data_IF_801466426539
#
_entry.id   IF_801466426539
#
_cell.length_a   1.000
_cell.length_b   1.000
_cell.length_c   1.000
_cell.angle_alpha   90.00
_cell.angle_beta   90.00
_cell.angle_gamma   90.00
#
_symmetry.space_group_name_H-M   'P 1'
#
loop_
_entity.id
_entity.type
_entity.pdbx_description
1 polymer ?
#
# COMPACT_ATOMS: atom_id res chain seq x y z
N UNK A 1 13.70 11.40 9.54
CA UNK A 1 13.76 11.70 10.91
C UNK A 1 14.82 10.43 11.83
N UNK A 2 14.05 9.24 11.72
CA UNK A 2 14.65 8.00 12.68
C UNK A 2 14.67 6.95 11.46
N UNK A 3 16.17 6.68 11.07
CA UNK A 3 16.53 5.89 10.24
C UNK A 3 17.38 4.66 10.95
N UNK A 4 16.99 2.94 10.59
CA UNK A 4 17.20 2.38 10.84
C UNK A 4 17.48 1.05 9.37
N UNK A 5 19.19 1.13 9.58
CA UNK A 5 19.80 0.90 8.76
C UNK A 5 20.48 -0.90 9.21
N UNK A 6 20.00 -1.96 8.40
CA UNK A 6 20.81 -3.49 8.59
C UNK A 6 20.66 -3.74 9.64
N UNK A 7 19.54 -3.48 10.94
CA UNK A 7 18.79 -3.86 12.00
C UNK A 7 18.18 -5.10 11.88
N UNK A 8 18.40 -5.67 13.17
CA UNK A 8 17.16 -6.95 13.49
C UNK A 8 16.67 -6.58 15.23
N UNK A 9 15.65 -6.75 14.97
CA UNK A 9 14.84 -6.00 16.27
C UNK A 9 14.47 -4.39 16.12
N UNK A 10 13.52 -4.18 15.58
CA UNK A 10 13.47 -2.95 15.91
C UNK A 10 11.96 -2.65 16.76
N UNK A 11 12.12 -1.67 18.11
CA UNK A 11 10.77 -1.56 18.26
C UNK A 11 10.69 -0.20 18.23
N UNK A 12 9.79 0.59 18.12
CA UNK A 12 9.42 1.89 17.86
C UNK A 12 8.10 2.08 18.91
N UNK A 13 8.08 2.74 20.18
CA UNK A 13 6.14 2.82 20.67
C UNK A 13 5.95 4.00 21.36
N UNK A 14 4.90 3.79 21.25
CA UNK A 14 4.37 5.31 21.91
C UNK A 14 4.99 6.31 22.23
N UNK A 15 5.53 7.24 20.94
CA UNK A 15 6.57 8.03 20.55
C UNK A 15 5.65 9.18 19.94
N UNK A 16 5.31 10.76 19.91
CA UNK A 16 5.46 11.70 18.81
C UNK A 16 6.48 11.91 17.65
N UNK A 17 6.42 11.89 16.66
CA UNK A 17 6.81 12.43 15.35
C UNK A 17 6.85 13.58 14.71
N UNK A 18 7.48 14.74 14.84
CA UNK A 18 7.16 16.02 14.24
C UNK A 18 8.55 16.58 13.40
N UNK A 19 8.04 17.36 12.29
CA UNK A 19 8.96 18.37 11.59
C UNK A 19 9.99 17.40 11.42
N UNK A 20 10.10 16.37 10.43
CA UNK A 20 11.38 15.60 9.85
C UNK A 20 11.07 16.25 8.78
N UNK A 21 12.63 17.05 7.96
CA UNK A 21 12.43 17.41 6.92
C UNK A 21 12.66 16.35 5.55
N UNK A 22 12.32 15.53 5.80
CA UNK A 22 12.35 14.23 4.83
C UNK A 22 11.22 13.02 5.55
N UNK A 23 11.32 11.87 4.99
CA UNK A 23 10.48 10.93 5.64
C UNK A 23 10.86 10.79 6.81
N UNK A 24 9.81 10.23 7.46
CA UNK A 24 9.67 10.24 9.59
C UNK A 24 10.39 9.04 10.26
N UNK A 25 10.08 8.10 9.39
CA UNK A 25 10.08 6.63 10.14
C UNK A 25 10.58 5.81 9.03
N UNK A 26 12.24 5.41 8.88
CA UNK A 26 12.66 4.93 7.40
C UNK A 26 13.88 3.82 8.10
N UNK A 27 13.35 2.46 8.45
CA UNK A 27 14.09 1.21 8.09
C UNK A 27 14.25 0.87 7.24
N UNK A 28 15.73 0.69 7.12
CA UNK A 28 16.48 0.00 5.81
C UNK A 28 16.86 -1.21 5.59
N UNK A 29 16.95 -2.35 4.63
CA UNK A 29 17.47 -3.46 4.89
C UNK A 29 17.34 -4.07 6.63
N UNK A 30 15.96 -4.06 7.37
CA UNK A 30 16.11 -4.26 8.55
C UNK A 30 14.88 -5.29 8.56
N UNK A 31 14.55 -6.27 9.95
CA UNK A 31 13.70 -7.00 9.96
C UNK A 31 13.06 -7.14 11.19
N UNK A 32 12.23 -7.47 11.69
CA UNK A 32 11.69 -7.98 12.93
C UNK A 32 11.30 -6.38 13.59
N UNK A 33 10.68 -5.93 12.86
CA UNK A 33 10.28 -4.29 13.41
C UNK A 33 8.70 -4.05 14.07
N UNK A 34 8.61 -3.33 14.89
CA UNK A 34 7.67 -2.91 15.31
C UNK A 34 7.30 -1.09 15.53
N UNK A 35 6.20 -0.79 14.96
CA UNK A 35 6.23 0.50 15.14
C UNK A 35 4.52 0.65 16.00
N UNK A 36 4.33 0.90 16.76
CA UNK A 36 3.38 0.54 17.61
C UNK A 36 2.62 2.14 18.86
N UNK A 37 1.55 2.41 18.41
CA UNK A 37 1.33 3.41 19.43
C UNK A 37 1.91 4.80 19.06
N UNK A 38 2.37 4.78 17.36
CA UNK A 38 3.48 6.10 17.51
C UNK A 38 1.90 7.30 16.64
N UNK A 39 2.30 8.29 16.64
CA UNK A 39 2.08 9.57 16.25
C UNK A 39 2.69 10.65 15.84
N UNK A 40 2.71 10.60 14.49
CA UNK A 40 3.13 11.04 13.21
C UNK A 40 2.50 12.65 13.07
N UNK A 41 3.27 13.73 13.14
CA UNK A 41 2.33 14.90 12.55
C UNK A 41 3.35 15.61 11.41
N UNK A 42 3.55 15.02 10.51
CA UNK A 42 4.56 15.92 9.36
C UNK A 42 4.21 16.07 7.97
N UNK A 43 3.33 17.90 8.00
CA UNK A 43 3.07 17.97 6.94
C UNK A 43 3.63 18.75 5.56
N UNK A 44 4.88 18.66 5.67
CA UNK A 44 6.30 18.73 4.74
C UNK A 44 6.43 17.92 3.50
N UNK A 45 6.46 18.40 2.36
CA UNK A 45 7.24 17.69 1.34
C UNK A 45 7.91 16.23 1.62
N UNK A 46 7.81 15.22 0.59
CA UNK A 46 8.38 14.18 0.85
C UNK A 46 8.50 13.88 2.70
N UNK A 47 7.25 14.11 3.29
CA UNK A 47 6.93 14.17 4.99
C UNK A 47 6.48 12.63 4.90
N UNK A 48 6.53 11.33 4.44
CA UNK A 48 6.18 10.10 4.40
C UNK A 48 6.10 9.86 5.59
N UNK A 49 5.07 9.59 6.36
CA UNK A 49 4.96 8.81 7.82
C UNK A 49 5.98 7.83 8.16
N UNK A 50 5.83 6.55 7.34
CA UNK A 50 6.29 4.82 8.12
C UNK A 50 6.95 4.53 6.92
N UNK A 51 8.20 4.41 6.34
CA UNK A 51 8.45 3.68 5.30
C UNK A 51 9.56 2.57 5.20
N UNK A 52 9.07 1.56 5.40
CA UNK A 52 9.72 0.08 5.28
C UNK A 52 10.53 0.27 4.01
N UNK A 53 11.72 -0.10 4.15
CA UNK A 53 12.42 -0.14 2.57
C UNK A 53 13.39 -1.48 2.26
N UNK A 54 13.19 -2.18 1.76
CA UNK A 54 13.67 -3.65 1.72
C UNK A 54 13.79 -4.40 3.56
N UNK A 55 12.73 -4.58 3.86
CA UNK A 55 12.46 -4.73 5.22
C UNK A 55 11.49 -5.85 5.38
N UNK A 56 11.67 -6.89 6.31
CA UNK A 56 10.58 -8.21 6.45
C UNK A 56 10.63 -8.33 8.35
N UNK A 57 9.15 -8.81 8.11
CA UNK A 57 8.78 -8.91 9.10
C UNK A 57 8.58 -7.76 10.04
N UNK A 58 7.36 -7.07 9.34
CA UNK A 58 7.06 -5.32 9.92
C UNK A 58 5.08 -5.21 10.72
N UNK A 59 5.44 -5.02 11.82
CA UNK A 59 4.22 -4.28 12.42
C UNK A 59 4.13 -2.94 12.78
N UNK A 60 3.81 -2.39 11.70
CA UNK A 60 2.90 -0.99 12.24
C UNK A 60 1.06 -0.91 12.66
N UNK A 61 0.80 -0.83 14.17
CA UNK A 61 -0.40 -1.23 15.04
C UNK A 61 -0.27 0.14 15.57
N UNK A 62 -1.90 0.60 15.61
CA UNK A 62 -2.07 1.61 16.71
C UNK A 62 -1.28 2.78 17.02
N UNK A 63 -0.99 3.21 15.51
CA UNK A 63 -0.54 4.78 14.95
C UNK A 63 -1.22 5.86 14.34
N UNK A 64 -1.36 6.73 14.56
CA UNK A 64 -2.45 7.69 14.02
C UNK A 64 -1.12 8.46 13.16
N UNK A 65 -1.18 9.11 11.31
CA UNK A 65 -0.46 9.50 10.67
C UNK A 65 -1.44 11.18 9.87
N UNK A 66 -0.73 11.93 10.13
CA UNK A 66 -0.90 13.59 9.72
C UNK A 66 0.11 13.97 8.71
N UNK A 67 0.20 13.34 7.72
CA UNK A 67 1.41 13.57 6.90
C UNK A 67 1.19 14.55 5.50
N UNK A 68 2.23 15.34 4.83
CA UNK A 68 2.06 15.77 3.61
C UNK A 68 2.49 15.17 2.44
N UNK A 69 2.84 13.89 2.77
CA UNK A 69 2.95 12.48 1.59
C UNK A 69 2.44 11.53 2.09
N UNK A 70 2.82 10.12 1.74
CA UNK A 70 2.42 8.93 1.66
C UNK A 70 2.29 8.77 3.60
N UNK A 71 1.15 8.25 3.99
CA UNK A 71 1.05 7.89 5.65
C UNK A 71 1.87 6.63 6.03
N UNK A 72 1.98 5.29 5.17
CA UNK A 72 2.60 4.42 4.79
C UNK A 72 2.94 4.06 3.84
N UNK A 73 4.76 4.05 3.49
CA UNK A 73 4.84 3.77 2.22
C UNK A 73 6.05 2.72 1.97
N UNK A 74 5.61 1.48 1.46
CA UNK A 74 6.44 0.64 1.46
C UNK A 74 7.32 0.98 0.11
N UNK A 75 8.45 0.28 0.36
CA UNK A 75 9.38 0.53 -0.55
C UNK A 75 10.61 -0.73 -0.67
N UNK A 76 11.57 -0.81 -1.66
CA UNK A 76 12.48 -2.05 -1.93
C UNK A 76 13.54 -1.58 -3.02
N UNK A 77 13.95 -0.02 -2.77
CA UNK A 77 15.25 0.55 -3.53
C UNK A 77 14.65 1.02 -5.05
N UNK A 78 15.13 2.34 -5.51
CA UNK A 78 14.76 2.83 -6.87
C UNK A 78 15.70 2.23 -8.06
N UNK A 79 15.32 1.94 -8.79
CA UNK A 79 15.44 1.62 -10.52
C UNK A 79 16.82 0.64 -10.13
N UNK A 80 18.08 0.84 -10.46
CA UNK A 80 19.50 -0.18 -10.60
C UNK A 80 19.46 -0.18 -9.26
N UNK A 81 19.63 0.68 -8.39
CA UNK A 81 20.20 0.49 -6.73
C UNK A 81 18.93 -0.62 -6.38
N UNK A 82 18.02 -0.26 -6.58
CA UNK A 82 16.68 -1.45 -5.75
C UNK A 82 17.01 -3.21 -6.25
N UNK A 83 17.39 -2.75 -7.84
CA UNK A 83 17.38 -4.31 -8.35
C UNK A 83 18.80 -5.03 -8.03
N UNK A 84 19.82 -4.10 -7.48
CA UNK A 84 21.30 -4.32 -7.55
C UNK A 84 20.99 -5.25 -5.75
N UNK A 85 20.31 -4.93 -5.05
CA UNK A 85 20.36 -5.09 -3.71
C UNK A 85 18.99 -6.46 -3.81
N UNK A 86 18.13 -6.32 -4.86
CA UNK A 86 17.43 -7.45 -5.17
C UNK A 86 16.76 -8.30 -3.71
N UNK A 87 16.47 -7.12 -2.66
CA UNK A 87 15.95 -7.71 -1.75
C UNK A 87 14.09 -6.60 -1.32
N UNK A 88 13.38 -7.65 -2.07
CA UNK A 88 11.73 -7.44 -1.33
C UNK A 88 11.08 -6.80 0.07
N UNK A 89 10.83 -5.83 -0.09
CA UNK A 89 10.07 -5.76 1.31
C UNK A 89 8.94 -6.70 1.59
N UNK A 90 8.55 -7.35 2.19
CA UNK A 90 7.76 -8.66 2.70
C UNK A 90 7.59 -9.19 3.67
N UNK A 91 5.96 -9.61 4.48
CA UNK A 91 5.73 -9.53 5.63
C UNK A 91 5.61 -8.57 6.29
N UNK A 92 4.45 -8.06 5.80
CA UNK A 92 4.12 -6.69 6.38
C UNK A 92 2.24 -6.54 7.17
N UNK A 93 2.20 -6.32 8.31
CA UNK A 93 0.80 -6.02 8.89
C UNK A 93 0.94 -4.70 9.25
N UNK A 94 -0.34 -4.29 8.76
CA UNK A 94 -0.66 -2.99 9.30
C UNK A 94 -1.72 -2.58 9.63
N UNK A 95 -2.29 -2.40 11.13
CA UNK A 95 -3.37 -2.22 11.70
C UNK A 95 -4.17 -1.81 12.50
N UNK A 96 -5.35 -0.86 13.05
CA UNK A 96 -6.12 0.06 13.96
C UNK A 96 -4.97 0.81 13.63
N UNK A 97 -4.83 1.46 12.62
CA UNK A 97 -4.36 2.42 12.21
C UNK A 97 -5.03 3.82 11.96
N UNK A 98 -4.96 5.07 12.09
CA UNK A 98 -5.91 6.17 11.57
C UNK A 98 -4.92 6.62 10.35
N UNK A 99 -4.90 7.11 9.48
CA UNK A 99 -4.65 8.32 8.53
C UNK A 99 -5.35 9.28 8.21
N UNK A 100 -4.97 10.37 8.51
CA UNK A 100 -5.98 11.96 8.93
C UNK A 100 -5.84 12.54 7.19
N UNK A 101 -4.21 12.77 6.86
CA UNK A 101 -4.39 13.25 5.69
C UNK A 101 -2.88 12.08 4.77
N UNK A 102 -2.54 12.73 3.82
CA UNK A 102 -1.64 12.13 3.00
C UNK A 102 -1.66 11.77 1.26
N UNK A 103 -0.66 11.64 0.41
CA UNK A 103 -1.01 11.54 -0.56
C UNK A 103 -0.94 9.90 -0.76
N UNK A 104 -1.20 9.40 0.75
CA UNK A 104 -1.95 7.39 0.38
C UNK A 104 -2.30 7.37 1.71
N UNK A 105 -3.09 6.04 1.95
CA UNK A 105 -2.74 5.54 3.70
C UNK A 105 -1.81 4.19 3.69
N UNK A 106 -2.37 3.67 2.77
CA UNK A 106 -1.50 2.47 2.28
C UNK A 106 -0.70 2.33 1.09
N UNK A 107 0.33 2.67 0.99
CA UNK A 107 1.31 2.78 -0.30
C UNK A 107 2.73 1.73 -0.41
N UNK A 108 2.11 1.34 -1.89
CA UNK A 108 3.87 0.35 -2.15
C UNK A 108 4.24 1.48 -3.26
N UNK A 109 5.16 1.48 -3.32
CA UNK A 109 6.17 2.39 -4.01
C UNK A 109 6.48 3.69 -4.03
N UNK A 110 6.93 4.40 -4.57
CA UNK A 110 7.23 4.07 -5.96
C UNK A 110 8.53 3.67 -6.63
N UNK A 111 9.58 3.66 -5.28
CA UNK A 111 10.92 2.76 -4.90
C UNK A 111 10.72 1.21 -4.80
N UNK A 112 10.38 0.70 -5.20
CA UNK A 112 9.97 -0.79 -5.21
C UNK A 112 10.55 -1.81 -6.22
N UNK A 113 11.88 -1.00 -6.82
CA UNK A 113 12.46 -2.07 -7.88
C UNK A 113 13.12 -3.96 -7.52
N UNK A 114 13.09 -3.54 -6.09
CA UNK A 114 13.32 -5.24 -5.19
C UNK A 114 12.03 -5.87 -5.08
N UNK A 115 10.79 -5.28 -5.35
CA UNK A 115 9.48 -6.16 -5.10
C UNK A 115 9.05 -6.09 -3.67
N UNK A 116 7.24 -6.53 -3.67
CA UNK A 116 6.96 -6.37 -2.27
C UNK A 116 5.96 -7.34 -2.19
N UNK A 117 6.10 -8.34 -1.39
CA UNK A 117 5.17 -9.30 -0.97
C UNK A 117 4.48 -9.62 0.39
N UNK A 118 3.37 -9.82 0.57
CA UNK A 118 2.37 -10.03 1.65
C UNK A 118 2.44 -9.24 2.39
N UNK A 119 1.75 -8.08 2.10
CA UNK A 119 1.15 -6.81 3.03
C UNK A 119 -0.49 -7.14 3.50
N UNK A 120 -0.60 -7.15 4.78
CA UNK A 120 -1.93 -6.64 5.16
C UNK A 120 -2.34 -6.17 5.77
N UNK A 121 -3.65 -4.84 6.04
CA UNK A 121 -3.86 -4.06 6.05
C UNK A 121 -5.27 -4.26 6.90
N UNK A 122 -5.62 -4.13 7.79
CA UNK A 122 -7.35 -4.22 8.39
C UNK A 122 -7.01 -3.53 9.42
N UNK A 123 -8.59 -3.06 9.74
CA UNK A 123 -9.10 -2.37 11.29
C UNK A 123 -8.40 -1.00 11.10
N UNK A 124 -8.68 -0.10 10.10
CA UNK A 124 -7.53 0.78 9.78
C UNK A 124 -8.99 1.98 9.33
N UNK A 125 -8.86 3.34 10.21
CA UNK A 125 -9.78 4.09 10.15
C UNK A 125 -9.13 5.32 8.92
N UNK A 126 -9.69 5.96 7.58
CA UNK A 126 -9.48 6.86 7.09
C UNK A 126 -10.52 8.08 6.71
N UNK A 127 -10.09 9.27 7.24
CA UNK A 127 -10.79 10.51 6.81
C UNK A 127 -10.29 11.45 7.19
N UNK A 128 -10.32 11.84 5.75
CA UNK A 128 -9.87 13.65 5.67
C UNK A 128 -9.61 14.10 4.05
N UNK A 129 -10.53 15.24 3.73
CA UNK A 129 -10.21 15.96 2.12
C UNK A 129 -8.88 15.75 1.87
N UNK A 130 -7.90 15.86 2.31
CA UNK A 130 -6.08 15.78 1.90
C UNK A 130 -5.73 15.06 1.70
N UNK A 131 -6.62 13.79 2.13
CA UNK A 131 -6.15 12.04 2.00
C UNK A 131 -6.20 12.07 0.59
N UNK A 132 -6.06 11.58 -0.38
CA UNK A 132 -5.93 10.83 -1.93
C UNK A 132 -6.25 10.08 -1.90
N UNK A 133 -5.78 8.71 -1.68
CA UNK A 133 -5.70 7.34 -1.92
C UNK A 133 -5.87 6.40 -0.35
N UNK A 134 -6.29 5.39 -0.19
CA UNK A 134 -6.90 4.64 0.58
C UNK A 134 -5.37 3.67 0.34
N UNK A 135 -5.44 2.55 -0.95
CA UNK A 135 -4.93 1.54 -1.16
C UNK A 135 -4.41 2.23 -2.43
N UNK A 136 -3.09 2.62 -2.13
CA UNK A 136 -1.92 2.91 -3.71
C UNK A 136 -0.95 2.40 -4.06
N UNK A 137 -0.99 1.61 -5.32
CA UNK A 137 0.71 1.06 -5.31
C UNK A 137 0.88 1.58 -7.01
N UNK A 138 2.12 2.28 -6.67
CA UNK A 138 3.01 3.28 -8.06
C UNK A 138 4.18 2.62 -7.93
N UNK A 139 4.47 2.18 -9.69
CA UNK A 139 5.61 2.13 -10.51
C UNK A 139 5.90 2.39 -11.56
N UNK A 140 6.30 1.85 -12.25
CA UNK A 140 6.84 1.75 -14.02
C UNK A 140 7.95 1.30 -14.09
N UNK A 141 7.89 1.18 -15.67
CA UNK A 141 8.85 0.51 -15.93
C UNK A 141 10.27 0.64 -15.97
N UNK A 142 10.74 2.09 -15.25
CA UNK A 142 12.34 2.45 -14.78
C UNK A 142 12.25 1.42 -13.56
N UNK A 143 11.59 1.10 -12.50
CA UNK A 143 11.31 0.22 -11.13
C UNK A 143 11.19 -1.03 -12.20
N UNK A 144 10.36 -1.67 -12.44
CA UNK A 144 10.30 -2.95 -12.42
C UNK A 144 9.98 -3.46 -11.22
N UNK A 145 9.64 -4.67 -10.31
CA UNK A 145 9.55 -5.48 -9.54
C UNK A 145 8.40 -6.02 -9.32
N UNK A 146 8.63 -7.28 -9.24
CA UNK A 146 6.95 -8.10 -8.34
C UNK A 146 6.60 -7.11 -7.20
N UNK A 147 5.23 -7.26 -7.49
CA UNK A 147 4.15 -6.38 -5.93
C UNK A 147 3.42 -7.58 -6.24
N UNK A 148 3.53 -8.03 -5.22
CA UNK A 148 2.31 -9.80 -5.20
C UNK A 148 1.66 -9.86 -3.92
N UNK A 149 0.21 -10.26 -3.63
CA UNK A 149 -0.33 -10.63 -2.29
C UNK A 149 -0.19 -9.29 -1.33
N UNK A 150 -0.89 -8.40 -1.41
CA UNK A 150 -1.62 -7.32 -1.21
C UNK A 150 -3.04 -7.42 -0.79
N UNK A 151 -3.13 -7.05 0.52
CA UNK A 151 -4.44 -7.48 1.28
C UNK A 151 -4.70 -6.25 1.55
N UNK A 152 -6.14 -5.88 1.62
CA UNK A 152 -7.00 -4.78 2.62
C UNK A 152 -8.30 -5.44 3.49
N UNK A 153 -8.37 -5.11 4.42
CA UNK A 153 -9.97 -5.60 5.31
C UNK A 153 -10.42 -4.92 6.45
N UNK A 154 -11.80 -4.70 6.18
CA UNK A 154 -12.12 -3.69 7.48
C UNK A 154 -11.78 -2.42 7.93
N UNK A 155 -11.51 -1.85 6.43
CA UNK A 155 -11.07 -0.20 6.77
C UNK A 155 -12.79 0.66 6.42
N UNK A 156 -12.53 1.51 6.90
CA UNK A 156 -13.69 2.84 7.15
C UNK A 156 -12.83 3.77 6.87
N UNK A 157 -13.57 4.26 5.29
CA UNK A 157 -12.87 5.89 4.63
C UNK A 157 -14.46 6.72 5.07
N UNK A 158 -13.93 7.97 5.41
CA UNK A 158 -14.97 8.64 5.75
C UNK A 158 -14.94 9.63 3.95
N UNK A 159 -13.99 10.37 3.74
CA UNK A 159 -13.36 10.43 2.59
C UNK A 159 -12.00 10.14 2.27
N UNK A 160 -11.46 10.27 0.61
CA UNK A 160 -10.37 10.16 0.24
C UNK A 160 -10.94 11.28 -0.94
N UNK A 161 -9.17 11.96 -1.50
CA UNK A 161 -9.51 12.91 -2.58
C UNK A 161 -9.63 12.17 -4.19
N UNK A 162 -8.97 11.04 -4.38
CA UNK A 162 -9.13 10.43 -5.87
C UNK A 162 -9.84 9.10 -5.65
N UNK A 163 -9.01 8.39 -5.17
CA UNK A 163 -9.42 7.10 -5.44
C UNK A 163 -9.36 5.87 -3.81
N UNK A 164 -10.67 5.02 -3.78
CA UNK A 164 -10.14 4.10 -2.72
C UNK A 164 -9.13 2.98 -2.63
N UNK A 165 -9.03 2.46 -4.26
CA UNK A 165 -8.18 1.69 -4.60
C UNK A 165 -7.34 2.35 -6.12
N UNK A 166 -6.32 2.70 -5.97
CA UNK A 166 -5.33 2.97 -7.03
C UNK A 166 -4.27 2.14 -7.52
N UNK A 167 -4.47 1.86 -8.94
CA UNK A 167 -2.62 0.84 -9.11
C UNK A 167 -2.89 1.90 -10.42
N UNK A 168 -1.30 1.92 -10.28
CA UNK A 168 -0.46 2.91 -11.47
C UNK A 168 0.80 2.05 -11.78
N UNK A 169 0.75 1.84 -12.85
CA UNK A 169 2.47 1.39 -13.71
C UNK A 169 2.60 2.63 -14.65
N UNK A 170 2.27 3.27 -14.72
CA UNK A 170 2.44 4.42 -15.61
C UNK A 170 3.17 5.88 -14.80
N UNK A 171 3.24 5.59 -13.36
CA UNK A 171 3.52 6.71 -12.65
C UNK A 171 4.64 7.34 -13.35
N UNK A 172 5.14 8.82 -13.27
CA UNK A 172 6.23 9.16 -13.44
C UNK A 172 6.45 8.99 -14.39
N UNK A 173 5.41 9.25 -15.58
CA UNK A 173 5.63 8.76 -16.99
C UNK A 173 7.17 9.65 -17.45
N UNK A 174 6.95 10.70 -17.09
CA UNK A 174 8.08 11.79 -17.28
C UNK A 174 9.73 11.38 -16.99
N UNK A 175 10.01 10.16 -15.72
CA UNK A 175 11.53 10.19 -15.39
C UNK A 175 12.37 9.51 -16.47
N UNK A 176 13.45 10.12 -17.07
CA UNK A 176 14.44 10.37 -17.30
C UNK A 176 15.15 8.39 -16.80
N UNK A 177 15.19 7.84 -18.19
CA UNK A 177 15.31 5.89 -17.24
C UNK A 177 15.33 5.46 -18.69
N UNK A 178 16.30 4.09 -18.31
CA UNK A 178 15.78 3.13 -19.09
C UNK A 178 14.85 2.20 -18.97
N UNK A 179 13.71 2.03 -19.80
CA UNK A 179 12.16 1.67 -19.32
C UNK A 179 12.10 0.32 -20.12
N UNK A 180 13.48 -0.85 -19.96
CA UNK A 180 13.49 -2.17 -20.05
C UNK A 180 12.82 -2.78 -19.10
N UNK A 181 12.55 -2.76 -17.81
CA UNK A 181 11.84 -3.43 -16.16
C UNK A 181 10.38 -3.71 -16.05
N UNK A 182 9.84 -4.34 -16.78
CA UNK A 182 8.22 -4.22 -16.52
C UNK A 182 7.91 -4.92 -15.06
N UNK A 183 6.68 -4.52 -14.78
CA UNK A 183 7.10 -4.43 -13.09
C UNK A 183 5.56 -5.30 -13.41
N UNK A 184 5.25 -6.21 -12.12
CA UNK A 184 4.37 -6.89 -12.09
C UNK A 184 3.04 -6.55 -10.98
N UNK A 185 2.27 -6.38 -11.12
CA UNK A 185 1.40 -6.39 -9.64
C UNK A 185 0.32 -7.67 -10.05
N UNK A 186 0.24 -8.61 -9.01
CA UNK A 186 -0.93 -9.67 -8.83
C UNK A 186 -1.34 -9.55 -7.49
N UNK A 187 -2.24 -10.65 -7.64
CA UNK A 187 -3.27 -10.53 -6.30
C UNK A 187 -3.40 -9.45 -5.12
N UNK A 188 -4.45 -8.59 -5.85
CA UNK A 188 -4.54 -7.57 -4.55
C UNK A 188 -5.90 -7.80 -4.44
N UNK A 189 -5.89 -7.92 -3.31
CA UNK A 189 -7.56 -8.15 -2.16
C UNK A 189 -7.89 -6.99 -1.13
N UNK A 190 -9.19 -6.52 -1.46
CA UNK A 190 -9.63 -5.53 -0.63
C UNK A 190 -11.21 -6.35 -0.89
N UNK A 191 -11.50 -6.38 1.05
CA UNK A 191 -13.04 -6.83 1.36
C UNK A 191 -13.27 -6.38 2.29
N UNK A 192 -14.24 -5.73 2.63
CA UNK A 192 -15.30 -4.84 3.61
C UNK A 192 -14.23 -3.68 4.10
N UNK A 193 -14.00 -2.91 2.52
CA UNK A 193 -13.92 -1.16 2.65
C UNK A 193 -15.00 -0.52 2.46
N UNK A 194 -15.47 0.54 3.38
CA UNK A 194 -16.67 1.28 2.57
C UNK A 194 -16.06 2.95 2.81
N UNK A 195 -16.36 3.56 1.92
CA UNK A 195 -16.43 5.40 1.70
C UNK A 195 -17.10 6.19 1.19
N UNK A 196 -17.21 6.97 2.06
CA UNK A 196 -18.49 7.76 1.91
C UNK A 196 -18.29 8.91 0.86
N UNK A 197 -16.89 9.53 0.31
CA UNK A 197 -16.88 9.68 -0.67
C UNK A 197 -15.09 10.16 -1.29
N UNK A 198 -15.33 10.23 -2.30
CA UNK A 198 -13.88 9.92 -2.80
C UNK A 198 -14.22 10.64 -4.56
N UNK A 199 -12.98 10.38 -5.82
CA UNK A 199 -13.40 11.13 -7.28
C UNK A 199 -13.69 9.47 -7.93
N UNK A 200 -13.03 8.55 -7.40
CA UNK A 200 -12.92 7.26 -8.15
C UNK A 200 -13.18 6.03 -7.10
N UNK A 201 -13.87 4.93 -7.05
CA UNK A 201 -13.98 4.15 -6.52
C UNK A 201 -12.37 2.76 -6.76
N UNK A 202 -12.47 2.62 -8.04
CA UNK A 202 -11.64 2.20 -8.41
C UNK A 202 -10.60 2.61 -9.39
N UNK A 203 -9.30 2.68 -9.11
CA UNK A 203 -8.71 3.47 -11.01
C UNK A 203 -7.62 2.65 -11.24
N UNK A 204 -6.94 1.91 -12.02
CA UNK A 204 -6.22 0.88 -12.40
C UNK A 204 -5.51 1.35 -13.86
N UNK A 205 -4.52 1.75 -13.80
CA UNK A 205 -3.93 2.07 -14.84
C UNK A 205 -2.54 0.96 -15.29
N UNK A 206 -2.70 0.36 -15.89
CA UNK A 206 -1.88 -0.57 -16.09
C UNK A 206 -0.74 -0.58 -17.78
N UNK A 207 -0.09 -1.60 -18.34
CA UNK A 207 0.85 -0.61 -19.16
C UNK A 207 -0.19 -1.28 -20.71
N UNK A 208 0.43 -0.36 -21.86
CA UNK A 208 -0.42 -0.74 -23.04
C UNK A 208 0.27 -2.45 -23.33
N UNK A 209 1.00 -2.68 -23.40
CA UNK A 209 1.90 -3.56 -23.94
C UNK A 209 1.40 -5.26 -23.74
N UNK A 210 1.54 -5.20 -22.19
CA UNK A 210 1.31 -7.12 -21.56
C UNK A 210 0.62 -6.28 -20.33
N UNK A 211 -0.21 -7.56 -20.23
CA UNK A 211 -1.24 -7.76 -19.13
C UNK A 211 -0.29 -7.99 -17.54
N UNK A 212 -0.05 -6.72 -16.90
CA UNK A 212 1.26 -6.75 -15.51
C UNK A 212 0.20 -6.34 -14.70
N UNK A 213 -1.16 -6.58 -14.97
CA UNK A 213 -1.98 -5.75 -13.37
C UNK A 213 -2.95 -7.55 -13.68
N UNK A 214 -2.80 -8.28 -12.48
CA UNK A 214 -3.75 -9.05 -12.65
C UNK A 214 -4.05 -9.57 -10.77
N UNK A 215 -5.12 -10.55 -11.25
CA UNK A 215 -5.24 -11.52 -10.10
C UNK A 215 -6.53 -10.31 -9.26
N UNK A 216 -6.85 -8.97 -9.20
CA UNK A 216 -7.27 -8.17 -8.95
C UNK A 216 -9.00 -8.49 -8.17
N UNK A 217 -9.07 -8.63 -7.12
CA UNK A 217 -10.10 -8.75 -6.60
C UNK A 217 -10.91 -7.40 -5.48
N UNK A 218 -12.08 -6.90 -5.51
CA UNK A 218 -12.67 -6.18 -4.74
C UNK A 218 -13.80 -6.69 -4.31
N UNK A 219 -14.21 -7.09 -3.30
CA UNK A 219 -15.33 -7.37 -2.60
C UNK A 219 -15.86 -7.31 -1.32
N UNK A 220 -17.33 -7.55 -0.80
CA UNK A 220 -18.40 -7.15 0.15
C UNK A 220 -17.65 -5.25 0.10
N UNK A 221 -17.33 -4.86 -0.61
CA UNK A 221 -17.19 -2.94 -0.71
C UNK A 221 -18.20 -2.14 -0.99
N UNK A 222 -18.42 -1.00 -0.30
CA UNK A 222 -19.37 0.22 -0.50
C UNK A 222 -19.25 1.30 -0.77
N UNK A 223 -19.17 2.16 -1.47
CA UNK A 223 -18.52 3.86 -1.58
C UNK A 223 -19.46 4.20 -2.30
N UNK A 224 -20.03 5.05 -1.37
CA UNK A 224 -21.33 6.01 -1.70
C UNK A 224 -21.10 7.01 -2.56
N UNK A 225 -19.86 8.22 -1.82
CA UNK A 225 -20.22 9.20 -2.84
C UNK A 225 -19.00 9.26 -3.68
N UNK A 226 -18.88 8.76 -4.79
CA UNK A 226 -17.95 8.63 -6.09
C UNK A 226 -18.80 9.84 -7.07
N UNK A 227 -18.00 10.50 -7.47
CA UNK A 227 -18.75 11.63 -7.77
C UNK A 227 -17.76 11.57 -9.43
N UNK A 228 -16.46 10.88 -9.93
CA UNK A 228 -16.39 11.01 -10.98
C UNK A 228 -16.58 9.55 -11.66
N UNK A 229 -16.14 8.72 -11.01
CA UNK A 229 -16.27 7.37 -11.62
C UNK A 229 -16.24 6.65 -10.97
N UNK A 230 -17.26 5.60 -11.19
CA UNK A 230 -17.16 4.02 -10.67
C UNK A 230 -15.85 3.57 -10.28
N UNK A 231 -15.47 3.46 -11.51
CA UNK A 231 -14.28 2.02 -12.00
C UNK A 231 -13.82 2.64 -13.07
N UNK A 232 -12.98 2.74 -13.22
CA UNK A 232 -11.95 3.48 -14.24
C UNK A 232 -10.40 2.68 -14.58
N UNK A 233 -10.44 1.95 -15.70
CA UNK A 233 -9.59 1.19 -16.04
C UNK A 233 -8.93 1.47 -17.18
N UNK A 234 -7.61 1.42 -17.58
CA UNK A 234 -6.82 1.64 -18.80
C UNK A 234 -5.61 1.09 -18.59
N UNK A 235 -5.05 0.52 -20.02
CA UNK A 235 -3.90 -0.19 -20.32
C UNK A 235 -4.97 -1.94 -20.16
N UNK A 236 -3.78 -2.80 -20.30
CA UNK A 236 -4.10 -4.21 -20.16
C UNK A 236 -4.18 -4.17 -18.86
N UNK A 237 -5.38 -5.01 -18.12
CA UNK A 237 -5.31 -5.80 -17.14
C UNK A 237 -6.57 -7.27 -17.29
N UNK A 238 -5.92 -8.31 -16.70
CA UNK A 238 -6.37 -9.29 -16.55
C UNK A 238 -6.69 -10.25 -15.32
N UNK A 239 -7.71 -10.54 -15.62
CA UNK A 239 -8.61 -11.59 -14.31
C UNK A 239 -9.06 -10.52 -13.02
N UNK A 240 -9.19 -9.32 -13.33
CA UNK A 240 -10.02 -8.36 -12.19
C UNK A 240 -11.55 -8.32 -12.07
N UNK A 241 -11.68 -8.63 -10.82
CA UNK A 241 -13.43 -9.05 -10.12
C UNK A 241 -13.87 -7.95 -9.31
N UNK A 242 -15.06 -7.80 -9.23
CA UNK A 242 -16.10 -7.38 -8.35
C UNK A 242 -16.75 -8.12 -7.81
N UNK A 243 -16.70 -8.36 -6.33
CA UNK A 243 -17.69 -9.27 -5.98
C UNK A 243 -18.71 -8.63 -4.89
N UNK A 244 -19.97 -8.38 -5.41
CA UNK A 244 -20.39 -7.52 -4.45
C UNK A 244 -20.03 -6.17 -3.89
N UNK A 245 -19.53 -5.70 -4.69
CA UNK A 245 -18.78 -4.44 -4.67
C UNK A 245 -20.59 -3.19 -5.33
N UNK A 246 -20.44 -2.18 -4.33
CA UNK A 246 -21.61 -1.22 -4.19
C UNK A 246 -20.91 0.03 -4.35
N UNK A 247 -21.39 0.48 -5.84
CA UNK A 247 -20.65 2.13 -5.89
C UNK A 247 -21.70 2.96 -5.68
N UNK A 248 -22.10 4.06 -4.98
CA UNK A 248 -23.63 4.80 -5.47
C UNK A 248 -24.50 4.30 -5.54
N UNK A 249 -24.61 3.31 -4.85
CA UNK A 249 -26.04 2.46 -4.48
C UNK A 249 -25.92 1.51 -5.45
N UNK A 250 -25.19 1.10 -6.63
CA UNK A 250 -25.43 0.62 -8.39
C UNK A 250 -24.48 -0.70 -7.66
N UNK A 251 -24.84 -1.78 -7.59
CA UNK A 251 -24.08 -3.13 -8.24
C UNK A 251 -23.33 -3.20 -9.28
N UNK A 252 -21.76 -3.35 -9.16
CA UNK A 252 -20.52 -3.11 -10.10
C UNK A 252 -20.14 -4.56 -9.99
N UNK A 253 -20.99 -4.99 -11.25
CA UNK A 253 -20.24 -6.28 -11.54
C UNK A 253 -19.10 -6.20 -12.88
N UNK A 254 -18.17 -7.38 -12.37
CA UNK A 254 -17.19 -7.64 -13.75
C UNK A 254 -16.46 -9.23 -12.64
N UNK A 255 -17.11 -10.00 -13.91
CA UNK A 255 -16.42 -11.63 -13.60
C UNK A 255 -15.26 -11.77 -14.43
N UNK A 256 -14.29 -11.90 -13.69
CA UNK A 256 -12.95 -12.61 -14.41
C UNK A 256 -13.23 -13.93 -15.07
N UNK A 257 -12.59 -13.80 -16.37
CA UNK A 257 -12.74 -15.62 -16.69
C UNK A 257 -12.44 -16.79 -16.12
N UNK A 258 -11.15 -16.17 -14.96
CA UNK A 258 -10.70 -17.09 -14.44
C UNK A 258 -10.88 -16.48 -12.76
N UNK A 259 -11.78 -15.93 -11.80
CA UNK A 259 -11.99 -15.70 -10.67
C UNK A 259 -10.39 -15.95 -9.54
N UNK A 260 -9.68 -15.10 -9.50
CA UNK A 260 -9.10 -15.33 -8.05
C UNK A 260 -9.93 -15.62 -7.06
N UNK A 261 -9.68 -16.87 -6.65
CA UNK A 261 -10.25 -17.30 -5.19
C UNK A 261 -8.72 -16.90 -4.08
N UNK A 262 -9.18 -15.85 -3.09
CA UNK A 262 -7.91 -15.29 -2.25
C UNK A 262 -7.99 -16.92 -1.67
N UNK A 263 -6.89 -17.46 -2.00
CA UNK A 263 -6.18 -18.33 -0.75
C UNK A 263 -5.32 -17.78 -0.02
N UNK A 264 -5.15 -16.61 0.70
CA UNK A 264 -4.30 -15.72 1.24
C UNK A 264 -4.78 -16.06 2.78
N UNK A 265 -4.43 -17.00 2.98
CA UNK A 265 -4.54 -16.94 4.76
C UNK A 265 -3.98 -15.70 5.08
N UNK A 266 -4.98 -15.21 6.12
CA UNK A 266 -4.48 -13.75 6.74
C UNK A 266 -3.41 -14.06 8.05
N UNK A 267 -2.40 -14.35 7.60
CA UNK A 267 -1.25 -14.23 8.50
C UNK A 267 -1.37 -13.85 9.36
N UNK A 268 -1.51 -14.35 10.78
CA UNK A 268 -1.13 -13.73 11.84
C UNK A 268 -0.06 -13.41 11.82
N UNK A 269 0.55 -12.09 12.78
CA UNK A 269 1.14 -11.56 13.66
C UNK A 269 2.15 -12.75 14.14
N UNK A 270 1.71 -13.96 14.90
CA UNK A 270 2.50 -15.13 15.28
C UNK A 270 3.07 -16.32 14.14
N UNK A 271 2.52 -16.21 13.27
CA UNK A 271 2.71 -16.85 12.07
C UNK A 271 4.12 -16.29 11.09
N UNK A 272 4.03 -14.90 11.02
CA UNK A 272 5.09 -14.23 10.51
C UNK A 272 6.40 -14.28 11.70
N UNK A 273 5.85 -14.29 12.79
CA UNK A 273 7.03 -14.31 14.05
C UNK A 273 7.69 -16.11 13.79
N UNK A 274 7.92 -16.80 12.81
CA UNK A 274 9.09 -17.68 12.85
C UNK A 274 10.30 -17.41 12.67
N UNK A 275 10.65 -16.82 13.29
CA UNK A 275 12.47 -16.14 13.07
C UNK A 275 12.52 -16.48 14.98
N UNK A 276 13.01 -17.37 15.35
CA UNK A 276 13.52 -17.27 17.02
C UNK A 276 14.10 -15.81 17.66
N UNK A 277 13.99 -15.08 17.47
CA UNK A 277 14.21 -13.84 17.82
C UNK A 277 13.74 -12.22 17.36
N UNK A 278 12.30 -12.56 17.71
CA UNK A 278 11.88 -11.09 17.62
C UNK A 278 11.35 -10.29 19.44
N UNK A 279 12.07 -9.57 19.34
CA UNK A 279 11.85 -8.48 20.31
C UNK A 279 10.48 -7.66 20.14
N UNK A 280 9.26 -8.13 20.01
CA UNK A 280 8.06 -8.19 19.35
C UNK A 280 7.54 -8.55 21.17
N UNK A 281 6.81 -7.83 21.98
CA UNK A 281 5.89 -7.72 22.34
C UNK A 281 4.38 -8.23 22.17
N UNK A 282 4.14 -9.81 22.76
CA UNK A 282 3.11 -10.03 22.34
C UNK A 282 1.60 -8.78 22.96
#
# INVERSE_FOLDING_TARGET
LVNFNRCDGILIKDVKLTNSPFWVIHPLLSKNITVDGVYIWNEGPNGDGCDPEACENVLIQNCTFHTGDDCIAIKSGRNNDGRLWNTPSKNIIIRNCKMEDGHGGVVIGSEISGGCQNVYAENCHMDSPDLERVLRIKTNNCRGGLIENINMRNVTVGQCREAVLKINLDYEAKEICYRGFQPTVRKVYMENVTCQKSNYGVLIIGLNEIENVYDVTVKDCNFTGVVKQPVKMTGKTRNVKFDNLMINDNLILQDADKPYQNYSQWMTWSEMKRTPKSYMLD
#
